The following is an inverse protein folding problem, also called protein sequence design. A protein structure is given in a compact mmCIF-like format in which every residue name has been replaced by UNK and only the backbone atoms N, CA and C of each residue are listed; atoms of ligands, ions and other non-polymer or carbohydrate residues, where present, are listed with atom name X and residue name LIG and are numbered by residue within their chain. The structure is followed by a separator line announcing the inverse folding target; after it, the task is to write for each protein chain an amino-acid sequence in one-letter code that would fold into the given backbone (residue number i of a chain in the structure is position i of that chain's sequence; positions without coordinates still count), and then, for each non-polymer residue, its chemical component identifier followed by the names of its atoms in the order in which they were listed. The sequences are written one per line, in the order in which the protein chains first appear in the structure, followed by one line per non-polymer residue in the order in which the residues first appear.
data_IF_015416919146
#
_entry.id   IF_015416919146
#
_cell.length_a   1.000
_cell.length_b   1.000
_cell.length_c   1.000
_cell.angle_alpha   90.00
_cell.angle_beta   90.00
_cell.angle_gamma   90.00
#
_symmetry.space_group_name_H-M   'P 1'
#
loop_
_entity.id
_entity.type
_entity.pdbx_description
1 polymer ?
#
# COMPACT_ATOMS: atom_id res chain seq x y z
N UNK A 1 -23.44 5.97 19.32
CA UNK A 1 -21.76 6.66 19.89
C UNK A 1 -21.07 6.44 18.74
N UNK A 2 -20.59 7.51 18.05
CA UNK A 2 -19.67 7.42 17.13
C UNK A 2 -18.34 6.37 17.81
N UNK A 3 -17.40 6.14 16.65
CA UNK A 3 -16.32 5.10 16.63
C UNK A 3 -15.04 6.42 17.28
N UNK A 4 -14.65 5.93 18.38
CA UNK A 4 -13.37 7.19 19.08
C UNK A 4 -11.90 6.32 18.61
N UNK A 5 -11.34 5.37 18.01
CA UNK A 5 -10.66 4.45 17.65
C UNK A 5 -9.92 4.74 16.17
N UNK A 6 -8.97 5.00 15.71
CA UNK A 6 -8.36 5.11 14.52
C UNK A 6 -8.62 4.97 13.21
N UNK A 7 -8.14 5.01 12.13
CA UNK A 7 -8.83 4.41 10.73
C UNK A 7 -9.56 3.87 11.18
N UNK A 8 -11.11 3.47 10.61
CA UNK A 8 -11.86 2.27 10.83
C UNK A 8 -11.11 1.46 9.77
N UNK A 9 -11.11 1.82 8.19
CA UNK A 9 -10.65 1.69 6.95
C UNK A 9 -9.27 0.36 7.28
N UNK A 10 -8.44 0.93 8.19
CA UNK A 10 -7.17 0.42 8.43
C UNK A 10 -7.41 -1.32 9.13
N UNK A 11 -8.47 -1.43 9.69
CA UNK A 11 -9.15 -2.50 10.62
C UNK A 11 -10.10 -3.69 9.72
N UNK A 12 -10.41 -2.92 9.52
CA UNK A 12 -11.36 -3.68 7.98
C UNK A 12 -10.72 -3.99 6.66
N UNK A 13 -9.27 -3.26 6.08
CA UNK A 13 -8.99 -3.80 5.01
C UNK A 13 -8.56 -5.54 4.91
N UNK A 14 -8.47 -5.64 3.77
CA UNK A 14 -8.42 -6.92 3.63
C UNK A 14 -6.26 -6.76 2.90
N UNK A 15 -5.61 -7.85 3.60
CA UNK A 15 -4.41 -8.21 3.51
C UNK A 15 -3.87 -9.28 2.54
N UNK A 16 -3.25 -8.79 1.58
CA UNK A 16 -2.53 -10.09 0.67
C UNK A 16 -1.14 -10.10 0.92
N UNK A 17 -0.54 -11.01 1.31
CA UNK A 17 0.93 -11.41 0.78
C UNK A 17 1.06 -11.99 -0.44
N UNK A 18 2.06 -10.83 -1.05
CA UNK A 18 2.57 -10.87 -2.52
C UNK A 18 4.10 -10.92 -2.54
N UNK A 19 4.73 -10.82 -3.36
CA UNK A 19 6.52 -11.13 -3.67
C UNK A 19 7.02 -9.92 -4.56
N UNK A 20 7.74 -9.62 -4.18
CA UNK A 20 8.07 -8.17 -5.35
C UNK A 20 8.80 -8.40 -6.42
N UNK A 21 8.44 -8.40 -7.86
CA UNK A 21 9.05 -8.83 -9.06
C UNK A 21 10.59 -7.94 -9.10
N UNK A 22 10.88 -8.28 -10.23
CA UNK A 22 12.44 -7.79 -11.05
C UNK A 22 12.15 -6.25 -10.78
N UNK A 23 10.97 -5.87 -11.40
CA UNK A 23 10.98 -4.21 -11.90
C UNK A 23 10.61 -3.56 -10.68
N UNK A 24 10.66 -3.88 -9.33
CA UNK A 24 9.91 -3.08 -8.33
C UNK A 24 8.50 -3.23 -8.04
N UNK A 25 7.99 -4.35 -8.84
CA UNK A 25 6.40 -3.95 -8.95
C UNK A 25 5.67 -5.12 -8.61
N UNK A 26 4.18 -5.33 -8.08
CA UNK A 26 3.54 -6.19 -7.27
C UNK A 26 2.53 -6.19 -7.62
N UNK A 27 1.95 -7.32 -8.63
CA UNK A 27 0.97 -7.81 -9.30
C UNK A 27 0.03 -8.14 -8.45
N UNK A 28 -1.15 -7.36 -8.50
CA UNK A 28 -2.32 -7.89 -7.56
C UNK A 28 -3.57 -7.46 -8.80
N UNK A 29 -4.44 -8.25 -8.81
CA UNK A 29 -5.94 -8.11 -9.73
C UNK A 29 -5.55 -8.07 -10.84
N UNK A 30 -5.05 -7.76 -11.95
CA UNK A 30 -4.46 -7.30 -12.50
C UNK A 30 -4.05 -5.49 -12.95
N UNK A 31 -3.57 -5.60 -11.86
CA UNK A 31 -3.06 -4.36 -11.70
C UNK A 31 -1.42 -4.57 -11.29
N UNK A 32 -0.77 -3.37 -11.99
CA UNK A 32 0.54 -3.56 -11.58
C UNK A 32 1.09 -1.93 -11.00
N UNK A 33 1.44 -2.66 -9.00
CA UNK A 33 1.88 -1.56 -8.75
C UNK A 33 3.18 -1.27 -8.42
N UNK A 34 3.79 -0.27 -8.82
CA UNK A 34 4.89 0.00 -9.32
C UNK A 34 5.90 0.76 -7.80
N UNK A 35 6.50 -0.06 -7.27
CA UNK A 35 7.46 0.55 -5.77
C UNK A 35 7.83 2.15 -6.09
N UNK A 36 7.69 3.05 -5.72
CA UNK A 36 8.35 4.23 -5.63
C UNK A 36 10.12 3.94 -5.03
N UNK A 37 11.33 4.76 -5.91
CA UNK A 37 12.32 4.74 -5.66
C UNK A 37 12.29 5.31 -4.11
N UNK A 38 12.86 4.90 -3.32
CA UNK A 38 13.42 5.33 -2.05
C UNK A 38 14.36 6.42 -2.09
N UNK A 39 14.89 7.53 -0.99
CA UNK A 39 15.68 8.23 -1.27
C UNK A 39 16.69 7.33 -0.57
N UNK A 40 16.80 6.13 0.29
CA UNK A 40 18.20 5.28 0.03
C UNK A 40 17.94 4.07 -0.51
N UNK A 41 18.82 3.54 -1.46
CA UNK A 41 18.78 2.29 -2.53
C UNK A 41 18.37 1.67 -2.03
N UNK A 42 17.15 1.08 -1.38
CA UNK A 42 16.60 -0.69 -0.53
C UNK A 42 16.14 -0.91 -2.37
N UNK A 43 16.61 -2.31 -2.55
CA UNK A 43 16.29 -3.32 -3.22
C UNK A 43 15.24 -4.19 -2.48
N UNK A 44 13.94 -3.81 -3.25
CA UNK A 44 12.96 -4.69 -3.18
C UNK A 44 12.60 -5.81 -3.25
N UNK A 45 13.38 -6.07 -4.94
CA UNK A 45 13.15 -7.02 -5.48
C UNK A 45 13.07 -8.71 -4.43
N UNK A 46 12.29 -9.45 -4.97
CA UNK A 46 11.91 -10.65 -4.20
C UNK A 46 11.74 -10.88 -2.77
N UNK A 47 11.10 -9.68 -2.10
CA UNK A 47 10.91 -9.45 -1.30
C UNK A 47 9.25 -9.72 -0.97
N UNK A 48 8.74 -10.17 0.17
CA UNK A 48 7.40 -10.36 0.68
C UNK A 48 6.86 -8.97 1.07
N UNK A 49 5.73 -8.74 0.98
CA UNK A 49 5.00 -7.35 1.05
C UNK A 49 3.62 -7.59 1.31
N UNK A 50 2.75 -7.00 2.09
CA UNK A 50 1.45 -6.80 1.89
C UNK A 50 0.77 -5.76 1.45
N UNK A 51 -0.17 -6.48 0.39
CA UNK A 51 -0.92 -5.66 -0.18
C UNK A 51 -2.59 -5.41 0.61
N UNK A 52 -2.74 -4.44 1.29
CA UNK A 52 -3.58 -3.64 1.76
C UNK A 52 -4.77 -3.10 0.98
N UNK A 53 -6.15 -3.77 1.19
CA UNK A 53 -6.97 -3.50 -0.41
C UNK A 53 -8.36 -2.89 1.00
N UNK A 54 -8.53 -1.60 0.75
CA UNK A 54 -9.38 -0.93 1.17
C UNK A 54 -10.75 -0.81 0.55
N UNK A 55 -12.18 -0.55 1.72
CA UNK A 55 -13.23 -0.62 0.76
C UNK A 55 -13.44 0.35 0.02
N UNK A 56 -12.76 0.92 -0.34
CA UNK A 56 -13.30 2.05 -1.26
C UNK A 56 -12.31 1.83 -2.27
N UNK A 57 -11.49 0.69 -2.83
CA UNK A 57 -11.06 -0.09 -3.63
C UNK A 57 -9.43 0.27 -3.80
N UNK A 58 -9.09 1.20 -2.39
CA UNK A 58 -7.81 2.14 -2.98
C UNK A 58 -6.45 0.63 -1.95
N UNK A 59 -5.86 1.36 -2.57
CA UNK A 59 -4.50 -0.35 -2.30
C UNK A 59 -3.24 0.84 -1.44
N UNK A 60 -3.00 -0.07 -0.22
CA UNK A 60 -1.46 0.46 -0.24
C UNK A 60 -0.64 -0.49 -0.13
N UNK A 61 0.72 -0.88 0.41
CA UNK A 61 1.89 -1.49 0.05
C UNK A 61 2.43 -1.27 0.91
N UNK A 62 2.81 -2.41 2.03
CA UNK A 62 3.70 -2.41 3.29
C UNK A 62 4.66 -3.36 3.15
N UNK A 63 5.74 -3.20 3.48
CA UNK A 63 7.05 -4.08 3.93
C UNK A 63 7.39 -3.89 5.65
N UNK A 64 6.74 -5.26 6.46
CA UNK A 64 6.51 -4.89 7.74
C UNK A 64 5.67 -3.60 8.32
N UNK A 65 6.27 -2.62 9.67
CA UNK A 65 5.57 -1.79 9.47
C UNK A 65 5.39 -1.09 8.43
N UNK A 66 6.37 -0.56 7.69
CA UNK A 66 6.29 0.67 6.96
C UNK A 66 5.50 0.61 5.43
N UNK A 67 4.85 1.46 5.73
CA UNK A 67 4.32 1.37 3.98
C UNK A 67 5.03 2.27 3.26
N UNK A 68 4.88 1.32 1.47
CA UNK A 68 6.39 1.63 0.62
C UNK A 68 5.30 2.81 -0.30
N UNK A 69 4.35 2.46 -0.55
CA UNK A 69 2.82 3.54 -1.42
C UNK A 69 1.48 3.50 -1.22
N UNK A 70 0.71 4.16 -1.27
CA UNK A 70 -0.27 4.44 -1.39
C UNK A 70 -0.91 4.22 -3.08
N UNK A 71 -2.08 3.46 -3.50
CA UNK A 71 -2.62 3.48 -4.99
C UNK A 71 -4.12 3.67 -4.50
N UNK A 72 -4.60 4.48 -5.91
CA UNK A 72 -5.74 4.54 -5.80
C UNK A 72 -6.98 3.00 -6.57
N UNK A 73 -7.90 3.10 -6.89
CA UNK A 73 -8.56 2.07 -7.73
C UNK A 73 -8.10 1.44 -8.83
N UNK A 74 -7.36 2.17 -9.08
CA UNK A 74 -7.10 1.98 -11.22
C UNK A 74 -5.47 1.92 -10.47
N UNK A 75 -4.89 1.41 -9.38
CA UNK A 75 -2.88 1.20 -9.28
C UNK A 75 -2.43 1.77 -9.47
N UNK A 76 -3.00 3.58 -9.50
CA UNK A 76 -2.14 4.52 -9.76
C UNK A 76 -1.40 5.01 -8.30
N UNK A 77 -0.18 5.52 -8.32
CA UNK A 77 -0.08 5.80 -7.26
C UNK A 77 -0.26 7.20 -6.50
N UNK A 78 -0.72 7.33 -5.39
CA UNK A 78 -1.20 8.13 -4.93
C UNK A 78 -0.22 9.09 -3.92
N UNK A 79 0.55 9.65 -4.67
CA UNK A 79 1.44 10.71 -3.50
C UNK A 79 0.77 10.93 -2.31
N UNK A 80 0.99 10.86 -1.33
CA UNK A 80 0.48 11.02 0.17
C UNK A 80 0.51 12.83 0.22
N UNK A 81 -0.29 13.37 -0.20
CA UNK A 81 -1.16 14.53 0.68
C UNK A 81 -1.44 14.31 2.06
N UNK A 82 -0.38 14.93 2.92
CA UNK A 82 -0.26 14.80 4.11
C UNK A 82 -1.56 15.57 4.46
N UNK A 83 -2.85 14.84 4.98
CA UNK A 83 -3.99 15.27 5.68
C UNK A 83 -3.99 15.40 6.87
N UNK A 84 -2.86 16.51 7.16
CA UNK A 84 -3.47 16.75 8.73
C UNK A 84 -4.92 16.23 9.55
N UNK A 85 -4.47 15.51 10.11
CA UNK A 85 -5.38 14.82 10.91
C UNK A 85 -5.97 15.99 11.69
N UNK A 86 -6.60 16.74 11.90
CA UNK A 86 -7.23 17.77 12.86
C UNK A 86 -7.80 17.60 13.96
#
# INVERSE_FOLDING_TARGET
MPWISGDLDDYLCETHERVVGKDNCVSFEGLALQIPQDRHRMHYMKVKVRVHRYPDRRLALFHGPRCLAHYDAEGRPVSPQLSTAA
#
